data_IF_669264318193
#
_entry.id   IF_669264318193
#
_cell.length_a   1.000
_cell.length_b   1.000
_cell.length_c   1.000
_cell.angle_alpha   90.00
_cell.angle_beta   90.00
_cell.angle_gamma   90.00
#
_symmetry.space_group_name_H-M   'P 1'
#
loop_
_entity.id
_entity.type
_entity.pdbx_description
1 polymer ?
#
# COMPACT_ATOMS: atom_id res chain seq x y z
N UNK A 1 -56.60 -20.00 4.25
CA UNK A 1 -55.49 -19.47 5.11
C UNK A 1 -54.87 -18.23 4.44
N UNK A 2 -55.16 -16.85 5.69
CA UNK A 2 -54.45 -15.55 4.87
C UNK A 2 -53.06 -15.65 5.28
N UNK A 3 -52.04 -15.63 4.01
CA UNK A 3 -51.07 -15.13 4.85
C UNK A 3 -50.84 -13.84 5.19
N UNK A 4 -49.97 -13.59 6.20
CA UNK A 4 -49.51 -12.50 6.82
C UNK A 4 -48.12 -12.26 6.30
N UNK A 5 -48.13 -11.39 5.65
CA UNK A 5 -47.20 -10.50 4.98
C UNK A 5 -46.41 -9.36 5.86
N UNK A 6 -45.81 -10.12 6.51
CA UNK A 6 -44.30 -9.09 7.81
C UNK A 6 -43.87 -8.92 6.53
N UNK A 7 -44.09 -7.42 6.64
CA UNK A 7 -42.32 -6.78 6.02
C UNK A 7 -42.09 -5.97 6.84
N UNK A 8 -40.90 -7.04 6.80
CA UNK A 8 -39.50 -6.65 7.98
C UNK A 8 -39.52 -5.15 7.23
N UNK A 9 -39.42 -3.84 8.07
CA UNK A 9 -38.81 -2.83 7.88
C UNK A 9 -37.26 -3.26 8.63
N UNK A 10 -36.34 -3.45 7.73
CA UNK A 10 -34.82 -3.27 8.25
C UNK A 10 -34.83 -2.37 8.37
N UNK A 11 -34.51 -1.63 10.00
CA UNK A 11 -33.85 -0.32 10.17
C UNK A 11 -32.82 -0.81 9.91
N UNK A 12 -31.65 -0.18 8.79
CA UNK A 12 -30.21 0.35 8.74
C UNK A 12 -30.44 1.12 9.67
N UNK A 13 -29.41 1.33 10.22
CA UNK A 13 -28.76 2.09 11.34
C UNK A 13 -27.90 3.43 9.79
N UNK A 14 -29.01 4.47 9.96
CA UNK A 14 -28.38 5.17 8.76
C UNK A 14 -27.22 6.12 9.63
N UNK A 15 -26.39 5.56 10.16
CA UNK A 15 -25.17 6.54 10.58
C UNK A 15 -23.51 5.79 11.00
N UNK A 16 -23.31 5.86 9.52
CA UNK A 16 -21.92 5.22 9.17
C UNK A 16 -21.30 7.01 9.27
N UNK A 17 -21.10 7.77 10.37
CA UNK A 17 -20.76 8.77 10.11
C UNK A 17 -20.04 9.42 9.03
N UNK A 18 -19.94 9.60 7.78
CA UNK A 18 -19.01 10.01 6.98
C UNK A 18 -18.03 11.05 7.05
N UNK A 19 -16.76 10.54 7.00
CA UNK A 19 -15.53 11.43 7.57
C UNK A 19 -15.28 12.17 7.04
N UNK A 20 -14.79 13.81 7.18
CA UNK A 20 -14.38 14.84 6.68
C UNK A 20 -13.92 14.67 5.81
N UNK A 21 -13.23 13.41 5.33
CA UNK A 21 -12.55 13.21 3.81
C UNK A 21 -13.16 13.28 3.25
N UNK A 22 -14.45 12.30 3.27
CA UNK A 22 -15.17 11.76 2.19
C UNK A 22 -16.46 12.96 1.96
N UNK A 23 -16.57 13.99 3.44
CA UNK A 23 -17.38 15.15 2.73
C UNK A 23 -16.68 15.98 1.89
N UNK A 24 -15.43 16.23 2.05
CA UNK A 24 -14.53 17.48 1.53
C UNK A 24 -15.21 17.11 -0.21
N UNK A 25 -14.46 15.09 -0.11
CA UNK A 25 -14.60 14.90 -1.93
C UNK A 25 -16.20 14.68 -2.04
N UNK A 26 -16.97 14.41 -1.04
CA UNK A 26 -18.96 14.22 -2.28
C UNK A 26 -18.85 16.03 -2.09
N UNK A 27 -18.65 16.66 -1.15
CA UNK A 27 -19.08 18.18 -2.00
C UNK A 27 -18.51 18.80 -2.78
N UNK A 28 -17.48 18.41 -3.02
CA UNK A 28 -16.29 18.68 -4.15
C UNK A 28 -16.36 18.22 -5.60
N UNK A 29 -16.93 16.45 -5.97
CA UNK A 29 -16.77 15.63 -6.85
C UNK A 29 -17.10 16.21 -8.25
N UNK A 30 -18.07 17.13 -8.77
CA UNK A 30 -18.51 17.48 -9.46
C UNK A 30 -17.27 18.59 -10.23
N UNK A 31 -17.34 19.35 -9.02
CA UNK A 31 -16.11 20.18 -9.44
C UNK A 31 -14.96 20.13 -9.63
N UNK A 32 -14.39 19.25 -9.01
CA UNK A 32 -12.99 18.40 -9.35
C UNK A 32 -13.06 17.46 -10.78
N UNK A 33 -14.11 17.33 -10.84
CA UNK A 33 -14.03 17.02 -12.90
C UNK A 33 -14.38 17.80 -13.68
N UNK A 34 -14.79 18.58 -13.68
CA UNK A 34 -14.81 20.04 -14.63
C UNK A 34 -13.87 20.53 -14.71
N UNK A 35 -12.99 21.02 -13.25
CA UNK A 35 -12.10 22.46 -13.14
C UNK A 35 -10.45 21.10 -13.11
N UNK A 36 -10.00 20.36 -12.74
CA UNK A 36 -9.00 19.37 -12.48
C UNK A 36 -9.05 18.70 -13.83
N UNK A 37 -9.68 17.72 -14.20
CA UNK A 37 -9.95 16.86 -15.50
C UNK A 37 -9.27 15.42 -15.33
N UNK A 38 -9.03 14.93 -13.74
CA UNK A 38 -8.40 14.14 -13.47
C UNK A 38 -8.04 12.88 -14.12
N UNK A 39 -7.20 11.74 -14.37
CA UNK A 39 -7.21 10.80 -14.70
C UNK A 39 -7.65 9.49 -14.58
N UNK A 40 -8.42 9.03 -14.93
CA UNK A 40 -9.39 7.56 -14.59
C UNK A 40 -9.09 7.04 -13.39
N UNK A 41 -7.72 7.02 -13.36
CA UNK A 41 -7.05 6.08 -11.99
C UNK A 41 -8.08 6.81 -10.37
N UNK A 42 -7.65 7.76 -10.74
CA UNK A 42 -8.69 8.90 -9.70
C UNK A 42 -9.60 9.00 -9.56
N UNK A 43 -10.63 9.47 -10.57
CA UNK A 43 -11.97 9.47 -10.34
C UNK A 43 -12.03 7.79 -9.97
N UNK A 44 -12.18 6.76 -10.12
CA UNK A 44 -12.60 5.71 -9.82
C UNK A 44 -12.09 5.57 -8.25
N UNK A 45 -11.25 5.68 -7.94
CA UNK A 45 -10.86 5.83 -6.21
C UNK A 45 -11.32 6.49 -5.69
N UNK A 46 -11.73 8.03 -6.32
CA UNK A 46 -12.46 8.86 -4.92
C UNK A 46 -13.82 8.35 -5.02
N UNK A 47 -14.48 8.43 -6.23
CA UNK A 47 -15.60 7.47 -5.96
C UNK A 47 -16.02 6.73 -5.74
N UNK A 48 -15.25 5.67 -5.44
CA UNK A 48 -15.09 4.09 -4.33
C UNK A 48 -15.26 4.74 -3.15
N UNK A 49 -14.20 5.79 -2.97
CA UNK A 49 -13.94 6.00 -1.28
C UNK A 49 -15.03 7.19 -1.05
N UNK A 50 -16.13 8.14 -1.45
CA UNK A 50 -17.26 8.97 -1.04
C UNK A 50 -18.08 7.74 -0.95
N UNK A 51 -18.48 6.47 -1.03
CA UNK A 51 -19.21 5.38 -0.74
C UNK A 51 -18.86 4.39 0.04
N UNK A 52 -17.64 4.77 0.40
CA UNK A 52 -16.93 3.52 1.23
C UNK A 52 -17.92 3.03 2.46
N UNK A 53 -18.31 1.97 2.40
CA UNK A 53 -19.63 1.73 3.83
C UNK A 53 -20.73 2.28 3.80
N UNK A 54 -21.18 2.85 3.17
CA UNK A 54 -22.51 3.42 2.46
C UNK A 54 -23.55 2.14 2.20
N UNK A 55 -24.26 2.02 2.88
CA UNK A 55 -25.04 0.95 2.85
C UNK A 55 -26.08 0.49 1.52
N UNK A 56 -26.16 1.93 0.97
CA UNK A 56 -27.12 1.80 -0.53
C UNK A 56 -26.00 0.98 -1.66
N UNK A 57 -24.67 1.38 -1.46
CA UNK A 57 -23.74 0.50 -2.11
C UNK A 57 -24.09 -1.14 -2.02
N UNK A 58 -24.51 -1.54 -0.76
CA UNK A 58 -24.51 -2.88 -0.77
C UNK A 58 -23.59 -3.47 0.61
N UNK A 59 -23.89 -4.86 0.36
CA UNK A 59 -23.34 -5.45 1.64
C UNK A 59 -23.73 -7.13 2.00
N UNK A 60 -23.47 -7.61 2.68
CA UNK A 60 -23.77 -8.95 2.90
C UNK A 60 -24.59 -9.28 4.42
N UNK A 61 -25.83 -9.68 4.50
CA UNK A 61 -26.40 -10.24 5.80
C UNK A 61 -26.02 -11.15 6.35
N UNK A 62 -25.79 -11.19 7.67
CA UNK A 62 -25.82 -12.15 8.43
C UNK A 62 -26.69 -12.30 9.17
N UNK A 63 -27.30 -13.66 9.78
CA UNK A 63 -28.08 -13.82 11.29
C UNK A 63 -27.33 -14.94 12.33
N UNK A 64 -27.28 -14.64 13.37
CA UNK A 64 -27.26 -15.76 14.59
C UNK A 64 -28.46 -16.91 14.74
N UNK A 65 -28.10 -18.06 14.58
CA UNK A 65 -29.13 -18.97 15.09
C UNK A 65 -29.46 -19.18 16.35
N UNK A 66 -28.83 -18.78 17.24
CA UNK A 66 -29.11 -18.69 18.65
C UNK A 66 -29.28 -17.39 19.52
N UNK A 67 -29.23 -16.51 19.10
CA UNK A 67 -30.18 -15.16 19.20
C UNK A 67 -30.47 -14.34 18.98
N UNK A 68 -30.63 -14.52 17.39
CA UNK A 68 -31.33 -14.15 16.07
C UNK A 68 -30.87 -12.94 16.12
N UNK A 69 -30.12 -12.38 16.39
CA UNK A 69 -29.15 -11.02 15.63
C UNK A 69 -29.05 -11.13 14.42
N UNK A 70 -29.20 -9.95 13.87
CA UNK A 70 -29.13 -9.75 12.70
C UNK A 70 -27.16 -8.67 12.31
N UNK A 71 -26.29 -9.31 11.22
CA UNK A 71 -25.23 -8.44 11.38
C UNK A 71 -24.99 -7.98 9.24
N UNK A 72 -25.36 -6.74 9.56
CA UNK A 72 -25.07 -6.36 8.00
C UNK A 72 -23.26 -6.00 8.02
N UNK A 73 -23.35 -5.93 6.90
CA UNK A 73 -21.45 -5.74 6.72
C UNK A 73 -21.37 -5.24 5.44
N UNK A 74 -21.20 -3.45 5.12
CA UNK A 74 -21.45 -3.25 4.21
C UNK A 74 -20.13 -3.16 3.51
N UNK A 75 -20.21 -3.23 2.01
CA UNK A 75 -18.71 -3.46 1.02
C UNK A 75 -18.30 -1.97 1.47
N UNK A 76 -16.91 -2.50 1.44
CA UNK A 76 -15.66 -1.64 1.82
C UNK A 76 -14.76 -1.14 -0.46
N UNK A 77 -14.47 -0.04 -0.38
CA UNK A 77 -14.07 0.44 -1.17
C UNK A 77 -12.44 -0.37 -1.55
N UNK A 78 -11.95 -1.14 -0.28
CA UNK A 78 -10.21 -1.48 -0.59
C UNK A 78 -9.57 -0.43 -1.21
N UNK A 79 -9.11 0.78 -1.02
CA UNK A 79 -8.78 1.75 -1.99
C UNK A 79 -7.60 2.28 -1.03
N UNK A 80 -6.59 2.06 -1.26
CA UNK A 80 -5.62 2.81 -0.19
C UNK A 80 -5.88 4.05 -0.13
N UNK A 81 -6.56 5.30 -0.43
CA UNK A 81 -6.69 6.44 -0.64
C UNK A 81 -8.10 6.40 0.33
N UNK A 82 -8.87 5.58 0.26
CA UNK A 82 -9.86 6.15 1.71
C UNK A 82 -9.06 5.71 2.73
N UNK A 83 -9.31 6.91 3.68
CA UNK A 83 -8.73 6.70 5.12
C UNK A 83 -9.13 5.40 5.98
N UNK A 84 -10.42 5.18 5.92
CA UNK A 84 -10.80 3.69 6.72
C UNK A 84 -9.81 2.52 5.87
N UNK A 85 -10.40 2.14 4.86
CA UNK A 85 -9.58 1.05 4.03
C UNK A 85 -8.17 0.99 3.84
N UNK A 86 -7.72 1.99 3.46
CA UNK A 86 -6.19 2.39 3.95
C UNK A 86 -5.70 1.87 5.05
N UNK A 87 -6.05 2.32 6.34
CA UNK A 87 -5.95 1.96 7.75
C UNK A 87 -5.71 0.49 7.90
N UNK A 88 -6.95 -0.43 7.31
CA UNK A 88 -7.24 -1.45 7.43
C UNK A 88 -6.34 -2.32 6.52
N UNK A 89 -6.15 -1.80 5.34
CA UNK A 89 -5.00 -2.11 4.30
C UNK A 89 -3.45 -2.75 5.11
N UNK A 90 -3.56 -1.27 6.02
CA UNK A 90 -1.85 -1.20 6.80
C UNK A 90 -1.66 -2.11 7.94
N UNK A 91 -2.90 -1.87 8.95
CA UNK A 91 -2.98 -3.26 9.64
C UNK A 91 -2.93 -4.65 9.05
N UNK A 92 -3.61 -5.36 8.50
CA UNK A 92 -3.69 -6.47 7.44
C UNK A 92 -1.53 -6.75 6.87
N UNK A 93 -1.42 -5.54 6.06
CA UNK A 93 0.05 -6.14 5.62
C UNK A 93 1.31 -6.01 6.56
N UNK A 94 0.57 -4.85 8.05
CA UNK A 94 1.92 -5.12 9.26
C UNK A 94 1.73 -6.28 9.32
N UNK A 95 0.64 -7.01 9.61
CA UNK A 95 0.22 -8.47 10.46
C UNK A 95 0.85 -9.51 9.62
N UNK A 96 0.41 -9.41 8.65
CA UNK A 96 1.42 -10.83 7.17
C UNK A 96 2.84 -10.32 7.37
N UNK A 97 3.76 -8.99 7.31
CA UNK A 97 4.82 -9.14 7.21
C UNK A 97 5.10 -9.78 8.41
N UNK A 98 4.91 -9.31 9.59
CA UNK A 98 5.40 -9.94 11.04
C UNK A 98 5.71 -11.39 10.99
N UNK A 99 5.10 -12.36 10.54
CA UNK A 99 5.37 -13.65 10.10
C UNK A 99 6.55 -13.72 8.88
N UNK A 100 6.59 -13.09 7.79
CA UNK A 100 7.39 -12.94 6.98
C UNK A 100 8.62 -12.82 7.42
N UNK A 101 9.02 -11.54 8.16
CA UNK A 101 10.28 -11.16 8.11
C UNK A 101 10.99 -12.14 8.91
N UNK A 102 12.43 -12.72 8.27
CA UNK A 102 13.87 -13.15 9.51
C UNK A 102 13.87 -12.12 10.35
N UNK A 103 14.59 -12.85 11.32
CA UNK A 103 14.73 -12.74 12.69
C UNK A 103 16.55 -12.13 12.74
N UNK A 104 16.38 -11.15 11.55
CA UNK A 104 17.59 -10.16 11.46
C UNK A 104 17.64 -9.08 11.97
N UNK A 105 18.77 -8.67 11.90
CA UNK A 105 18.65 -6.76 11.97
C UNK A 105 18.90 -6.20 10.44
N UNK A 106 17.53 -5.49 10.47
CA UNK A 106 17.04 -4.35 9.35
C UNK A 106 17.45 -2.99 9.45
N UNK A 107 17.89 -2.82 8.21
CA UNK A 107 18.52 -1.43 8.16
C UNK A 107 17.26 -0.65 7.13
N UNK A 108 16.61 0.80 7.89
CA UNK A 108 16.13 1.73 7.21
C UNK A 108 16.63 2.91 5.89
N UNK A 109 16.79 2.63 4.85
CA UNK A 109 17.04 3.76 4.16
C UNK A 109 16.37 4.66 3.16
N UNK A 110 15.98 5.73 3.15
CA UNK A 110 15.21 6.57 2.37
C UNK A 110 16.33 7.16 1.54
N UNK A 111 15.89 6.60 -0.28
CA UNK A 111 16.58 7.19 -1.14
C UNK A 111 15.42 8.17 -2.03
N UNK A 112 16.05 9.83 -0.98
CA UNK A 112 15.42 10.91 -2.21
C UNK A 112 15.70 11.21 -3.81
N UNK A 113 15.28 12.19 -4.33
CA UNK A 113 15.83 12.58 -5.44
C UNK A 113 15.90 14.02 -5.72
N UNK A 114 16.82 14.69 -6.39
CA UNK A 114 16.67 15.97 -6.68
C UNK A 114 15.65 16.46 -6.91
N UNK A 115 15.07 17.80 -6.63
CA UNK A 115 13.73 18.67 -6.95
C UNK A 115 13.59 18.69 -8.49
N UNK A 116 14.40 18.91 -9.15
CA UNK A 116 14.47 19.04 -10.62
C UNK A 116 13.77 18.07 -11.69
N UNK A 117 14.03 16.86 -10.78
CA UNK A 117 13.53 15.34 -11.43
C UNK A 117 12.02 15.23 -10.98
N UNK A 118 11.87 16.11 -10.10
CA UNK A 118 10.17 15.78 -9.23
C UNK A 118 9.12 15.96 -10.51
N UNK A 119 9.26 16.89 -11.39
CA UNK A 119 8.03 17.04 -12.80
C UNK A 119 8.18 15.76 -13.49
N UNK A 120 8.83 15.53 -14.23
CA UNK A 120 8.80 14.08 -14.99
C UNK A 120 8.15 13.31 -14.41
N UNK A 121 8.32 12.97 -13.18
CA UNK A 121 7.84 11.91 -12.50
C UNK A 121 5.53 12.18 -12.26
N UNK A 122 5.97 13.56 -12.54
CA UNK A 122 4.14 13.68 -12.16
C UNK A 122 3.62 13.69 -13.49
N UNK A 123 4.60 14.15 -14.77
CA UNK A 123 4.33 14.00 -16.11
C UNK A 123 3.79 12.62 -17.00
N UNK A 124 4.54 12.30 -16.12
CA UNK A 124 5.02 10.32 -16.62
C UNK A 124 5.09 9.41 -15.49
N UNK A 125 3.81 9.09 -15.17
CA UNK A 125 4.23 8.18 -13.84
C UNK A 125 4.54 6.66 -13.95
N UNK A 126 4.80 6.19 -15.44
CA UNK A 126 5.88 5.08 -15.31
C UNK A 126 6.96 5.34 -15.23
N UNK A 127 7.42 6.48 -15.50
CA UNK A 127 8.93 6.68 -14.74
C UNK A 127 9.47 6.25 -12.97
N UNK A 128 8.07 6.32 -12.70
CA UNK A 128 8.25 5.80 -11.10
C UNK A 128 9.33 4.29 -11.31
N UNK A 129 8.92 3.34 -11.71
CA UNK A 129 9.71 2.41 -12.32
C UNK A 129 11.13 2.14 -12.21
N UNK A 130 11.56 3.45 -12.52
CA UNK A 130 12.95 3.68 -12.28
C UNK A 130 13.72 3.71 -11.16
N UNK A 131 12.73 4.41 -10.00
CA UNK A 131 12.80 4.67 -8.58
C UNK A 131 13.68 3.17 -8.30
N UNK A 132 12.84 2.35 -8.44
CA UNK A 132 13.13 1.03 -7.99
C UNK A 132 14.14 0.37 -8.55
N UNK A 133 14.29 0.10 -10.08
CA UNK A 133 15.19 -0.30 -10.72
C UNK A 133 16.28 -0.36 -10.04
N UNK A 134 16.40 1.53 -10.09
CA UNK A 134 17.84 2.07 -9.24
C UNK A 134 18.06 1.66 -7.79
N UNK A 135 17.31 1.67 -7.51
CA UNK A 135 17.37 1.08 -5.90
C UNK A 135 17.52 -0.33 -5.58
N UNK A 136 17.02 -0.92 -6.82
CA UNK A 136 17.24 -2.81 -6.43
C UNK A 136 19.03 -2.94 -6.85
N UNK A 137 19.02 -2.48 -8.01
CA UNK A 137 20.74 -2.45 -8.84
C UNK A 137 21.82 -2.33 -7.66
N UNK A 138 21.27 -1.23 -7.21
CA UNK A 138 22.12 -0.27 -5.98
C UNK A 138 22.79 -1.10 -4.65
N UNK A 139 21.41 -1.69 -4.28
CA UNK A 139 21.14 -2.35 -2.75
C UNK A 139 21.87 -3.87 -3.63
N UNK A 140 21.39 -4.26 -4.60
CA UNK A 140 22.50 -6.11 -4.73
C UNK A 140 23.66 -5.49 -5.20
N UNK A 141 24.10 -4.26 -5.69
CA UNK A 141 25.79 -4.27 -6.40
C UNK A 141 26.02 -4.13 -5.01
N UNK A 142 26.02 -3.47 -3.90
CA UNK A 142 26.68 -3.48 -3.22
C UNK A 142 27.01 -5.05 -1.86
N UNK A 143 25.91 -5.70 -2.35
CA UNK A 143 26.24 -6.79 -1.43
C UNK A 143 26.98 -7.32 -2.86
N UNK A 144 26.94 -8.02 -3.84
CA UNK A 144 27.82 -8.77 -4.42
C UNK A 144 29.64 -8.06 -4.82
N UNK A 145 29.36 -6.97 -4.59
CA UNK A 145 30.96 -6.49 -3.64
C UNK A 145 31.76 -7.08 -3.17
N UNK A 146 30.56 -7.81 -1.76
CA UNK A 146 31.63 -8.06 -0.75
C UNK A 146 32.08 -9.54 -0.70
N UNK A 147 31.10 -10.26 -1.80
CA UNK A 147 31.54 -11.55 -1.96
C UNK A 147 31.41 -11.82 -3.26
N UNK A 148 31.71 -11.74 -4.76
CA UNK A 148 31.80 -11.95 -5.97
C UNK A 148 31.44 -13.75 -6.23
N UNK A 149 32.12 -14.70 -5.53
CA UNK A 149 32.29 -15.94 -5.82
C UNK A 149 30.72 -16.70 -4.76
N UNK A 150 29.69 -15.73 -4.31
CA UNK A 150 29.10 -16.71 -3.68
C UNK A 150 27.53 -15.98 -4.10
N UNK A 151 27.38 -15.17 -4.99
CA UNK A 151 25.87 -14.50 -5.25
C UNK A 151 25.33 -14.12 -3.87
N UNK A 152 26.53 -13.27 -3.14
CA UNK A 152 25.18 -12.52 -2.00
C UNK A 152 24.25 -12.10 -1.90
N UNK A 153 22.98 -12.76 -1.80
CA UNK A 153 21.87 -12.09 -1.37
C UNK A 153 21.58 -11.09 -0.18
N UNK A 154 20.94 -10.23 -0.35
CA UNK A 154 20.38 -9.64 0.63
C UNK A 154 18.52 -9.77 0.89
N UNK A 155 18.18 -9.51 1.77
CA UNK A 155 16.45 -9.67 1.83
C UNK A 155 16.12 -8.05 1.78
N UNK A 156 15.45 -7.04 0.99
CA UNK A 156 15.09 -5.91 1.31
C UNK A 156 13.37 -5.90 0.77
N UNK A 157 12.85 -4.56 1.01
CA UNK A 157 11.55 -4.36 1.05
C UNK A 157 11.67 -3.03 0.39
N UNK A 158 11.24 -2.43 -0.77
CA UNK A 158 11.34 -1.27 -0.94
C UNK A 158 9.31 -0.99 -1.34
N UNK A 159 9.76 0.46 -0.73
CA UNK A 159 7.76 1.17 -0.55
C UNK A 159 7.87 2.59 -1.12
N UNK A 160 7.44 2.90 -2.51
CA UNK A 160 7.48 3.89 -2.73
C UNK A 160 6.42 5.04 -2.11
N UNK A 161 6.88 6.37 -1.50
CA UNK A 161 6.06 6.99 -1.11
C UNK A 161 6.11 8.75 -2.40
N UNK A 162 5.07 9.51 -2.74
CA UNK A 162 5.04 10.08 -3.32
C UNK A 162 5.11 11.72 -3.10
N UNK A 163 4.46 11.64 -1.52
CA UNK A 163 4.63 13.05 -0.71
C UNK A 163 5.23 13.35 0.27
N UNK A 164 5.08 14.75 0.58
CA UNK A 164 5.95 15.24 2.02
C UNK A 164 5.03 15.13 3.10
N UNK A 165 5.62 15.74 4.11
CA UNK A 165 4.39 15.95 5.32
C UNK A 165 3.68 17.47 5.03
N UNK A 166 3.53 18.31 3.92
CA UNK A 166 3.18 18.94 3.59
C UNK A 166 2.33 18.70 2.45
N UNK A 167 2.04 17.84 2.03
CA UNK A 167 1.50 17.02 0.93
C UNK A 167 1.64 17.47 -0.44
N UNK A 168 3.01 18.15 -0.61
CA UNK A 168 3.19 18.41 -2.02
C UNK A 168 4.22 16.90 -2.43
N UNK A 169 4.29 16.92 -3.90
CA UNK A 169 4.44 16.04 -4.81
C UNK A 169 6.07 15.85 -4.48
N UNK A 170 6.94 14.66 -3.75
CA UNK A 170 7.73 14.67 -3.80
C UNK A 170 8.01 12.56 -3.39
N UNK A 171 8.30 11.78 -4.99
CA UNK A 171 8.80 10.59 -4.77
C UNK A 171 9.96 10.43 -4.46
N UNK A 172 10.10 9.59 -3.22
CA UNK A 172 11.23 8.67 -3.13
C UNK A 172 10.52 7.46 -2.49
N UNK A 173 11.99 6.66 -2.80
CA UNK A 173 11.74 5.22 -1.70
C UNK A 173 12.11 4.68 -0.26
N UNK A 174 11.46 4.43 0.16
CA UNK A 174 11.76 3.84 1.49
C UNK A 174 12.27 2.37 1.54
N UNK A 175 13.51 1.98 1.92
CA UNK A 175 13.96 0.57 1.94
C UNK A 175 14.17 -0.19 3.04
N UNK A 176 14.00 -0.80 3.61
CA UNK A 176 14.20 -1.94 4.58
C UNK A 176 15.14 -2.69 4.10
N UNK A 177 16.55 -2.73 4.37
CA UNK A 177 17.21 -4.15 4.07
C UNK A 177 17.95 -4.27 5.00
N UNK A 178 18.23 -5.67 5.08
CA UNK A 178 18.92 -6.69 5.79
C UNK A 178 20.46 -6.36 6.24
N UNK A 179 20.83 -6.37 7.58
CA UNK A 179 22.34 -6.36 7.72
C UNK A 179 23.05 -7.47 7.51
N UNK A 180 23.10 -8.25 6.41
CA UNK A 180 23.62 -9.20 5.93
C UNK A 180 22.68 -9.93 4.82
N UNK A 181 22.94 -11.28 4.95
CA UNK A 181 22.37 -11.73 3.11
C UNK A 181 22.61 -13.67 3.84
N UNK A 182 22.62 -14.15 2.27
CA UNK A 182 22.63 -15.76 1.94
C UNK A 182 23.48 -15.96 0.91
N UNK A 183 24.48 -16.38 0.58
CA UNK A 183 25.41 -17.08 -0.42
C UNK A 183 25.04 -17.99 -0.54
N UNK A 184 25.78 -18.66 -1.48
CA UNK A 184 25.50 -20.07 -2.44
C UNK A 184 25.51 -21.04 -0.70
N UNK A 185 26.02 -20.59 -0.16
CA UNK A 185 26.99 -21.75 0.91
C UNK A 185 25.34 -22.12 2.09
N UNK A 186 24.25 -20.70 1.51
CA UNK A 186 23.43 -20.96 2.44
C UNK A 186 23.66 -20.21 4.10
N UNK A 187 24.68 -20.02 4.81
CA UNK A 187 24.84 -19.37 5.58
C UNK A 187 24.67 -18.19 5.37
N UNK A 188 23.96 -17.26 6.58
CA UNK A 188 23.73 -16.54 7.48
C UNK A 188 25.23 -15.72 7.28
N UNK A 189 25.30 -14.53 6.43
CA UNK A 189 26.77 -14.00 6.70
C UNK A 189 26.27 -12.05 6.95
N UNK A 190 26.60 -11.32 7.98
CA UNK A 190 26.24 -10.21 8.56
C UNK A 190 27.42 -9.27 7.20
N UNK A 191 26.46 -8.13 7.45
CA UNK A 191 27.35 -6.75 6.73
C UNK A 191 27.28 -5.93 7.95
N UNK A 192 28.65 -5.71 8.28
CA UNK A 192 29.00 -5.04 9.01
C UNK A 192 28.93 -3.28 8.46
N UNK A 193 29.14 -3.01 7.64
CA UNK A 193 29.37 -2.06 7.11
C UNK A 193 29.12 -1.22 5.62
N UNK A 194 27.90 -0.28 5.95
CA UNK A 194 27.23 0.60 4.71
C UNK A 194 28.17 1.50 4.14
N UNK A 195 28.71 1.56 3.00
CA UNK A 195 29.45 2.91 2.32
C UNK A 195 28.05 3.80 2.20
N UNK A 196 27.77 4.72 2.69
CA UNK A 196 26.85 5.57 2.32
C UNK A 196 27.24 6.44 1.26
N UNK A 197 28.58 7.36 1.47
CA UNK A 197 28.97 7.69 -0.28
C UNK A 197 28.80 6.92 -1.45
N UNK A 198 29.17 5.99 -1.51
CA UNK A 198 29.29 4.99 -2.30
C UNK A 198 28.07 4.58 -2.95
N UNK A 199 26.79 4.39 -2.24
CA UNK A 199 25.61 4.73 -2.23
C UNK A 199 24.80 5.85 -2.98
N UNK A 200 24.82 6.60 -2.24
CA UNK A 200 24.89 7.90 -2.80
C UNK A 200 24.90 8.29 -4.22
N UNK A 201 26.39 7.75 -4.61
CA UNK A 201 26.69 8.22 -5.66
C UNK A 201 25.90 7.43 -7.00
N UNK A 202 26.04 5.93 -6.13
CA UNK A 202 25.73 4.85 -6.79
C UNK A 202 24.12 4.68 -7.50
N UNK A 203 23.29 5.67 -6.96
CA UNK A 203 22.07 5.55 -6.57
C UNK A 203 21.94 7.06 -7.82
N UNK A 204 22.58 7.36 -7.31
CA UNK A 204 22.04 9.16 -8.66
C UNK A 204 22.49 8.59 -9.96
N UNK A 205 24.06 7.93 -10.39
CA UNK A 205 23.86 7.39 -11.36
C UNK A 205 22.83 6.37 -11.73
N UNK A 206 22.29 5.50 -11.36
CA UNK A 206 21.78 4.78 -11.58
C UNK A 206 20.15 5.10 -11.88
N UNK A 207 19.71 5.73 -11.56
CA UNK A 207 18.57 6.44 -11.51
C UNK A 207 18.53 7.41 -12.94
N UNK A 208 19.47 8.03 -12.83
CA UNK A 208 20.05 9.04 -14.27
C UNK A 208 20.32 8.30 -15.75
N UNK A 209 21.19 7.04 -15.45
CA UNK A 209 21.19 6.47 -16.75
C UNK A 209 19.76 5.68 -16.61
N UNK A 210 18.93 4.94 -16.00
CA UNK A 210 17.45 4.39 -16.15
C UNK A 210 16.25 5.65 -16.99
N UNK A 211 16.53 6.81 -16.60
CA UNK A 211 15.85 8.11 -16.87
C UNK A 211 15.99 8.05 -18.05
N UNK A 212 17.74 8.33 -18.51
CA UNK A 212 17.96 8.50 -19.83
C UNK A 212 17.62 7.39 -20.72
N UNK A 213 17.53 6.44 -20.46
CA UNK A 213 17.37 5.18 -20.98
C UNK A 213 15.54 5.04 -21.28
N UNK A 214 14.98 5.61 -21.01
CA UNK A 214 13.29 5.65 -21.00
C UNK A 214 13.19 6.97 -21.58
N UNK A 215 13.83 8.10 -21.26
CA UNK A 215 13.66 9.69 -21.80
C UNK A 215 14.21 9.70 -23.38
N UNK A 216 15.47 9.17 -23.63
CA UNK A 216 16.41 9.64 -24.70
C UNK A 216 17.26 10.46 -24.53
N UNK A 217 17.55 11.38 -25.54
CA UNK A 217 18.04 12.32 -26.04
C UNK A 217 17.89 13.83 -25.51
N UNK A 218 16.77 13.88 -25.31
CA UNK A 218 16.01 15.25 -24.35
C UNK A 218 16.22 15.07 -23.31
N UNK A 219 16.61 14.23 -22.97
CA UNK A 219 16.95 14.50 -20.64
C UNK A 219 18.58 14.95 -20.86
N UNK A 220 19.40 14.12 -21.80
CA UNK A 220 20.59 14.74 -21.66
C UNK A 220 21.27 16.13 -20.91
N UNK A 221 20.85 17.40 -21.51
CA UNK A 221 20.62 18.00 -20.94
C UNK A 221 20.09 18.71 -19.41
N UNK A 222 19.50 18.08 -18.89
CA UNK A 222 19.17 18.03 -17.54
C UNK A 222 19.83 16.75 -16.76
N UNK A 223 20.29 15.76 -17.29
CA UNK A 223 21.47 14.68 -16.76
C UNK A 223 22.45 15.56 -16.32
N UNK A 224 23.35 16.45 -17.34
CA UNK A 224 24.45 17.15 -16.80
C UNK A 224 24.53 17.83 -15.90
N UNK A 225 23.46 18.87 -15.72
CA UNK A 225 22.80 20.10 -14.89
C UNK A 225 22.99 19.10 -13.78
N UNK A 226 22.08 17.99 -13.54
CA UNK A 226 21.70 17.80 -12.06
C UNK A 226 23.57 17.11 -11.80
N UNK A 227 24.47 16.61 -12.42
CA UNK A 227 25.51 15.80 -12.14
C UNK A 227 26.42 17.40 -11.71
N UNK A 228 26.24 17.99 -12.26
CA UNK A 228 27.22 19.53 -11.78
C UNK A 228 26.59 19.90 -10.73
N UNK A 229 24.85 20.45 -10.19
CA UNK A 229 24.28 20.85 -9.18
C UNK A 229 25.06 19.79 -8.03
N UNK A 230 24.40 18.17 -8.02
CA UNK A 230 24.56 17.42 -7.13
C UNK A 230 25.97 16.61 -7.07
N UNK A 231 27.22 17.29 -6.96
CA UNK A 231 28.52 16.41 -6.69
C UNK A 231 28.81 15.32 -5.64
N UNK A 232 27.51 15.11 -4.93
CA UNK A 232 27.75 14.40 -3.86
C UNK A 232 26.70 13.25 -3.77
N UNK A 233 26.38 13.03 -5.17
CA UNK A 233 25.26 12.24 -5.19
C UNK A 233 23.99 12.50 -4.18
N UNK A 234 22.79 11.76 -4.96
CA UNK A 234 21.32 12.17 -4.21
C UNK A 234 21.45 11.86 -2.40
N UNK A 235 20.62 12.68 -1.51
CA UNK A 235 20.54 12.16 -0.32
C UNK A 235 19.96 10.73 -0.14
N UNK A 236 20.49 10.14 0.57
CA UNK A 236 20.56 8.89 1.47
C UNK A 236 20.37 8.72 2.67
N UNK A 237 19.39 9.22 3.65
CA UNK A 237 19.34 9.03 5.05
C UNK A 237 19.27 7.39 5.43
N UNK A 238 20.39 7.26 5.92
CA UNK A 238 20.00 5.70 6.50
C UNK A 238 20.29 5.79 8.32
N UNK A 239 19.11 5.88 8.93
CA UNK A 239 19.00 5.55 10.06
C UNK A 239 19.90 4.56 10.90
N UNK A 240 21.34 4.91 11.61
CA UNK A 240 22.24 3.65 12.02
C UNK A 240 21.30 2.63 13.08
N UNK A 241 20.38 2.89 13.83
CA UNK A 241 19.91 1.89 14.54
C UNK A 241 18.76 0.85 14.10
N UNK A 242 19.92 -0.16 14.68
CA UNK A 242 20.00 -1.69 14.98
C UNK A 242 18.52 -1.69 15.03
N UNK A 243 17.16 -1.78 14.57
CA UNK A 243 15.95 -1.91 14.45
C UNK A 243 16.01 -3.59 14.82
N UNK A 244 15.48 -4.05 15.63
CA UNK A 244 15.05 -5.14 16.06
C UNK A 244 13.48 -5.59 15.07
N UNK A 245 13.56 -6.62 14.81
CA UNK A 245 12.48 -7.28 13.94
C UNK A 245 10.87 -6.52 14.48
N UNK A 246 10.35 -6.76 15.76
CA UNK A 246 9.28 -5.54 15.97
C UNK A 246 9.35 -4.57 16.28
N UNK A 247 10.22 -3.86 15.96
CA UNK A 247 10.45 -2.36 15.67
C UNK A 247 10.62 -1.74 14.20
N UNK A 248 11.33 -2.87 13.59
CA UNK A 248 11.01 -2.96 12.15
C UNK A 248 9.28 -2.74 11.45
N UNK A 249 8.61 -3.50 12.05
CA UNK A 249 7.47 -3.96 11.64
C UNK A 249 6.62 -3.10 12.14
N UNK A 250 6.46 -2.00 13.45
CA UNK A 250 5.79 -1.50 13.38
C UNK A 250 6.48 0.02 12.50
N UNK A 251 7.58 -0.15 11.55
CA UNK A 251 8.21 1.21 10.92
C UNK A 251 7.20 1.22 9.53
N UNK A 252 7.95 -0.65 9.57
CA UNK A 252 7.32 -0.51 8.32
C UNK A 252 5.53 -0.41 7.90
N UNK A 253 4.87 -0.91 8.54
CA UNK A 253 3.48 -0.27 9.28
C UNK A 253 2.85 1.25 9.01
N UNK A 254 3.92 1.60 9.33
CA UNK A 254 3.51 3.01 8.98
C UNK A 254 3.90 3.56 8.05
N UNK A 255 4.67 3.02 6.85
CA UNK A 255 4.86 3.33 5.43
C UNK A 255 4.48 2.66 4.25
N UNK A 256 3.78 1.15 4.67
CA UNK A 256 3.16 0.46 3.81
C UNK A 256 1.69 0.21 3.42
N UNK A 257 0.93 1.03 4.11
CA UNK A 257 -0.35 1.51 3.73
C UNK A 257 -1.19 3.01 3.91
N UNK A 258 -0.13 3.74 5.09
CA UNK A 258 -1.30 4.69 5.24
C UNK A 258 -1.13 5.71 4.37
N UNK A 259 -2.94 6.06 4.31
CA UNK A 259 -3.33 7.13 3.45
C UNK A 259 -2.38 8.26 3.48
N UNK A 260 -2.71 8.98 2.40
CA UNK A 260 -1.78 10.51 2.58
C UNK A 260 -1.57 11.30 3.27
N UNK A 261 -3.50 11.45 4.01
CA UNK A 261 -3.54 12.26 4.83
C UNK A 261 -4.29 11.15 6.21
N UNK A 262 -3.67 11.57 7.66
CA UNK A 262 -4.74 11.19 8.64
C UNK A 262 -5.97 12.04 8.59
N UNK A 263 -7.09 11.57 8.74
CA UNK A 263 -8.08 13.04 9.23
C UNK A 263 -8.21 13.72 10.26
N UNK A 264 -7.45 12.95 11.62
CA UNK A 264 -6.69 13.82 12.52
C UNK A 264 -6.13 14.87 12.38
N UNK A 265 -5.88 15.21 10.88
CA UNK A 265 -4.96 16.00 10.92
C UNK A 265 -5.73 17.38 9.94
N UNK A 266 -6.96 16.72 9.51
CA UNK A 266 -7.42 17.97 9.39
C UNK A 266 -8.26 18.78 10.19
N UNK A 267 -7.80 19.86 10.57
CA UNK A 267 -8.51 20.69 11.73
C UNK A 267 -9.91 21.20 11.35
N UNK A 268 -10.17 21.74 10.00
CA UNK A 268 -11.78 22.49 9.68
C UNK A 268 -11.64 22.23 8.08
N UNK A 269 -12.96 22.50 7.83
CA UNK A 269 -13.01 22.50 6.52
C UNK A 269 -14.48 23.23 6.61
N UNK A 270 -14.65 24.38 6.06
CA UNK A 270 -16.11 25.20 5.93
C UNK A 270 -16.58 25.10 4.40
N UNK A 271 -16.48 24.72 3.73
CA UNK A 271 -16.92 24.56 2.18
C UNK A 271 -15.92 25.41 0.99
N UNK A 272 -14.93 25.91 1.56
CA UNK A 272 -14.37 26.54 0.69
C UNK A 272 -12.76 26.37 1.15
N UNK A 273 -12.77 26.67 2.11
CA UNK A 273 -10.87 26.48 2.58
C UNK A 273 -11.18 24.92 3.33
N UNK A 274 -9.67 24.09 3.31
CA UNK A 274 -9.48 23.11 4.25
C UNK A 274 -8.26 23.67 5.14
N UNK A 275 -8.36 23.70 6.68
CA UNK A 275 -7.20 23.83 7.40
C UNK A 275 -6.64 22.62 7.34
N UNK A 276 -5.13 22.38 7.39
CA UNK A 276 -5.01 20.80 8.21
C UNK A 276 -3.43 20.95 8.72
N UNK A 277 -2.72 20.42 9.50
CA UNK A 277 -1.85 20.66 10.36
C UNK A 277 -0.65 19.51 9.88
N UNK A 278 0.75 20.05 9.82
CA UNK A 278 1.63 18.74 9.80
C UNK A 278 2.99 19.15 11.00
N UNK A 279 4.13 18.40 11.42
CA UNK A 279 5.52 18.90 11.68
C UNK A 279 6.09 19.22 10.40
N UNK A 280 6.69 20.35 10.42
CA UNK A 280 8.01 20.60 9.53
C UNK A 280 8.93 19.60 9.27
N UNK A 281 9.90 19.85 8.95
CA UNK A 281 11.19 18.69 8.68
C UNK A 281 12.22 18.62 9.16
N UNK A 282 12.68 20.61 9.00
CA UNK A 282 13.36 20.81 9.51
C UNK A 282 13.75 21.26 10.83
N UNK A 283 12.56 21.51 11.25
CA UNK A 283 12.59 21.89 12.98
C UNK A 283 11.41 21.32 13.69
N UNK A 284 11.05 20.47 13.11
CA UNK A 284 9.95 19.61 13.78
C UNK A 284 8.71 20.37 14.05
N UNK A 285 8.54 21.56 13.92
CA UNK A 285 8.08 22.81 14.65
C UNK A 285 6.44 22.29 13.54
N UNK A 286 4.94 22.47 13.91
CA UNK A 286 3.92 22.36 14.00
C UNK A 286 3.73 23.60 13.21
N UNK A 287 2.95 22.92 12.43
CA UNK A 287 2.57 23.84 10.50
C UNK A 287 1.31 23.97 10.45
N UNK A 288 0.21 24.67 10.63
CA UNK A 288 -1.00 24.81 10.06
C UNK A 288 -1.02 25.57 8.81
N UNK A 289 -1.92 24.77 7.65
CA UNK A 289 -2.11 25.57 6.05
C UNK A 289 -3.29 25.48 5.80
N UNK A 290 -3.51 26.55 5.61
CA UNK A 290 -5.04 26.80 4.92
C UNK A 290 -5.26 27.05 4.13
N UNK A 291 -5.81 26.26 2.83
CA UNK A 291 -5.99 26.24 1.14
C UNK A 291 -7.18 26.13 0.74
N UNK A 292 -7.14 26.74 -0.53
CA UNK A 292 -8.99 26.43 -1.11
C UNK A 292 -8.86 25.10 -1.55
N UNK A 293 -10.07 24.34 -1.28
CA UNK A 293 -10.60 23.28 -0.92
C UNK A 293 -10.28 22.29 -2.44
N UNK A 294 -9.95 22.88 -3.67
CA UNK A 294 -9.99 22.47 -4.79
C UNK A 294 -8.13 22.08 -5.03
N UNK A 295 -7.21 23.13 -4.21
CA UNK A 295 -6.07 23.04 -4.13
C UNK A 295 -5.95 21.82 -3.17
N UNK A 296 -6.43 21.79 -2.27
CA UNK A 296 -6.21 20.51 -1.29
C UNK A 296 -6.40 18.72 -1.75
N UNK A 297 -7.68 18.79 -2.70
CA UNK A 297 -8.15 17.63 -3.32
C UNK A 297 -6.91 17.46 -4.86
N UNK A 298 -6.29 18.50 -5.31
CA UNK A 298 -5.27 18.60 -6.35
C UNK A 298 -3.72 17.59 -5.19
N UNK A 299 -3.48 18.21 -4.68
CA UNK A 299 -2.73 17.77 -3.58
C UNK A 299 -2.67 16.52 -2.89
N UNK A 300 -4.19 15.81 -2.55
CA UNK A 300 -4.26 14.63 -2.70
C UNK A 300 -4.58 13.53 -3.56
N UNK A 301 -4.84 14.08 -5.00
CA UNK A 301 -5.21 12.77 -5.35
C UNK A 301 -4.43 12.61 -6.50
N UNK A 302 -3.37 13.77 -6.38
CA UNK A 302 -2.00 13.37 -7.36
C UNK A 302 -1.26 12.32 -6.83
N UNK A 303 -1.27 12.02 -5.44
CA UNK A 303 -0.95 10.82 -4.88
C UNK A 303 -1.27 9.38 -5.05
N UNK A 304 -2.77 9.31 -5.94
CA UNK A 304 -3.34 8.25 -5.98
C UNK A 304 -2.48 7.48 -7.46
N UNK A 305 -1.86 6.37 -7.16
CA UNK A 305 -0.91 5.53 -8.33
C UNK A 305 -2.36 4.72 -9.36
N UNK A 306 -1.31 4.58 -10.73
CA UNK A 306 -2.28 4.26 -11.91
C UNK A 306 -2.55 2.57 -11.28
N UNK A 307 -3.68 2.36 -12.07
CA UNK A 307 -3.94 0.75 -12.11
C UNK A 307 -3.05 -0.60 -11.98
N UNK A 308 -3.04 -0.75 -11.42
CA UNK A 308 -2.28 -2.11 -11.17
C UNK A 308 -0.56 -1.65 -10.35
N UNK A 309 -0.22 -0.32 -10.56
CA UNK A 309 1.07 0.18 -10.28
C UNK A 309 1.38 -0.53 -8.86
N UNK A 310 2.72 -1.28 -8.75
CA UNK A 310 2.78 -1.64 -7.40
C UNK A 310 3.53 -1.08 -6.14
N UNK A 311 3.36 -0.27 -5.24
CA UNK A 311 4.28 0.92 -4.43
C UNK A 311 4.71 -0.43 -3.70
N UNK A 312 4.57 -1.27 -3.71
CA UNK A 312 5.84 -1.94 -2.81
C UNK A 312 6.55 -3.04 -3.19
N UNK A 313 7.51 -2.93 -3.27
CA UNK A 313 8.33 -4.24 -3.83
C UNK A 313 9.15 -5.01 -3.23
N UNK A 314 9.31 -6.23 -3.37
CA UNK A 314 10.10 -7.40 -2.60
C UNK A 314 11.29 -7.99 -3.38
N UNK A 315 12.33 -7.77 -2.78
CA UNK A 315 13.46 -8.05 -3.53
C UNK A 315 14.36 -9.35 -2.92
N UNK A 316 15.57 -9.82 -3.47
CA UNK A 316 16.60 -10.77 -2.70
C UNK A 316 15.81 -12.01 -2.46
N UNK A 317 16.06 -12.63 -1.01
CA UNK A 317 15.15 -13.60 -0.34
C UNK A 317 13.55 -13.07 0.35
N UNK A 318 13.64 -11.95 0.25
CA UNK A 318 11.82 -11.74 -0.47
C UNK A 318 11.01 -12.08 -1.33
N UNK A 319 11.76 -11.49 -2.09
CA UNK A 319 10.95 -11.95 -3.20
C UNK A 319 10.19 -12.99 -3.60
N UNK A 320 9.23 -12.82 -3.95
CA UNK A 320 7.80 -14.60 -4.40
C UNK A 320 8.30 -15.28 -5.39
N UNK A 321 8.79 -15.32 -6.07
CA UNK A 321 9.23 -16.06 -7.15
C UNK A 321 10.74 -16.69 -7.83
N UNK A 322 11.44 -16.55 -6.69
CA UNK A 322 12.96 -17.29 -6.29
C UNK A 322 12.81 -18.55 -5.94
N UNK A 323 13.29 -19.79 -6.19
CA UNK A 323 13.73 -20.79 -5.71
C UNK A 323 14.14 -20.29 -4.52
N UNK A 324 14.61 -19.00 -3.69
CA UNK A 324 14.82 -19.20 -2.53
C UNK A 324 13.42 -18.76 -1.19
N UNK A 325 12.36 -19.47 -1.86
CA UNK A 325 11.40 -19.40 -0.94
C UNK A 325 12.16 -20.92 0.11
N UNK A 326 12.75 -21.16 -0.96
CA UNK A 326 12.93 -22.82 0.05
C UNK A 326 13.97 -22.48 1.34
N UNK A 327 14.12 -21.09 1.72
CA UNK A 327 15.56 -20.14 1.95
C UNK A 327 14.60 -19.53 3.23
N UNK A 328 13.42 -19.06 2.61
CA UNK A 328 12.73 -18.31 3.70
C UNK A 328 12.22 -19.40 5.05
N UNK A 329 11.65 -20.59 4.72
CA UNK A 329 11.25 -21.91 5.28
C UNK A 329 12.18 -21.97 6.04
N UNK A 330 13.61 -21.61 6.17
CA UNK A 330 14.40 -22.36 6.83
C UNK A 330 15.19 -21.21 7.55
N UNK A 331 14.39 -19.67 7.80
CA UNK A 331 14.91 -18.44 8.49
C UNK A 331 13.49 -18.03 8.91
N UNK A 332 12.82 -18.39 9.07
CA UNK A 332 11.34 -18.51 10.11
C UNK A 332 10.33 -19.62 10.72
N UNK A 333 10.36 -19.39 11.75
CA UNK A 333 9.62 -20.65 12.46
C UNK A 333 8.63 -21.30 11.23
N UNK A 334 8.21 -22.98 11.50
CA UNK A 334 7.17 -23.44 11.17
C UNK A 334 6.03 -23.00 11.33
N UNK A 335 5.85 -22.64 12.49
CA UNK A 335 4.41 -21.95 12.91
C UNK A 335 4.34 -20.60 12.28
N UNK A 336 5.41 -19.66 12.18
CA UNK A 336 4.90 -18.52 11.84
C UNK A 336 4.89 -18.87 10.13
N UNK A 337 5.22 -19.46 9.48
CA UNK A 337 5.18 -19.62 8.42
C UNK A 337 3.68 -20.26 8.08
N UNK A 338 3.25 -21.11 8.62
CA UNK A 338 1.60 -21.77 8.70
C UNK A 338 0.48 -20.36 8.95
N UNK A 339 0.76 -19.36 9.73
CA UNK A 339 0.74 -18.41 10.13
C UNK A 339 0.47 -17.27 8.78
N UNK A 340 1.38 -17.32 8.33
CA UNK A 340 1.87 -16.50 7.15
C UNK A 340 0.97 -16.88 5.85
N UNK A 341 0.77 -18.40 5.55
CA UNK A 341 0.13 -18.68 4.36
C UNK A 341 -1.60 -18.58 4.43
N UNK A 342 -1.78 -18.66 6.30
CA UNK A 342 -3.12 -18.62 6.60
C UNK A 342 -3.62 -17.48 5.78
N UNK A 343 -2.85 -16.09 6.21
CA UNK A 343 -3.63 -14.87 5.41
C UNK A 343 -4.18 -14.53 4.30
N UNK A 344 -4.21 -15.87 3.12
CA UNK A 344 -4.07 -15.97 1.87
C UNK A 344 -6.31 -15.82 2.16
N UNK A 345 -6.87 -16.71 3.47
CA UNK A 345 -7.97 -16.36 4.00
C UNK A 345 -8.66 -15.21 4.90
N UNK A 346 -9.60 -14.80 4.03
CA UNK A 346 -10.05 -13.56 4.38
C UNK A 346 -10.09 -13.44 6.06
N UNK A 347 -11.02 -15.09 6.71
CA UNK A 347 -11.13 -14.67 8.02
C UNK A 347 -9.84 -14.91 8.89
N UNK A 348 -9.55 -15.97 8.39
CA UNK A 348 -7.82 -15.83 9.46
C UNK A 348 -7.04 -14.86 9.38
N UNK A 349 -7.10 -13.83 8.20
CA UNK A 349 -6.91 -11.99 8.02
C UNK A 349 -7.24 -11.33 8.54
N UNK A 350 -8.08 -11.45 8.71
CA UNK A 350 -8.86 -10.35 9.86
C UNK A 350 -9.02 -11.21 11.45
N UNK A 351 -8.95 -12.29 11.60
CA UNK A 351 -8.43 -12.72 12.71
C UNK A 351 -7.14 -12.03 13.61
N UNK A 352 -5.75 -12.65 12.59
CA UNK A 352 -4.63 -12.22 13.22
C UNK A 352 -4.60 -10.62 12.99
N UNK A 353 -5.03 -9.66 12.35
CA UNK A 353 -4.70 -8.36 11.97
C UNK A 353 -5.63 -7.39 12.96
N UNK A 354 -6.84 -7.88 13.64
CA UNK A 354 -7.93 -7.03 14.62
C UNK A 354 -8.33 -8.08 15.66
N UNK A 355 -8.05 -9.37 15.48
CA UNK A 355 -8.51 -10.06 17.11
C UNK A 355 -9.91 -10.55 17.26
N UNK A 356 -10.29 -10.60 15.90
CA UNK A 356 -11.91 -10.78 16.23
C UNK A 356 -12.58 -11.69 14.75
N UNK A 357 -13.17 -12.60 15.05
CA UNK A 357 -13.95 -13.59 13.84
C UNK A 357 -14.96 -12.68 13.65
N UNK A 358 -14.66 -12.61 11.90
CA UNK A 358 -15.70 -11.68 11.60
C UNK A 358 -17.16 -12.97 11.42
N UNK A 359 -16.82 -14.06 11.22
CA UNK A 359 -18.03 -14.81 11.13
C UNK A 359 -18.58 -15.15 12.96
N UNK A 360 -18.51 -14.41 13.52
CA UNK A 360 -19.15 -15.33 14.80
C UNK A 360 -20.04 -13.72 15.57
N UNK A 361 -21.41 -13.66 15.83
CA UNK A 361 -22.45 -13.29 16.47
C UNK A 361 -21.41 -12.46 17.82
N UNK A 362 -21.15 -10.76 17.86
CA UNK A 362 -20.86 -9.98 18.71
C UNK A 362 -21.50 -10.15 20.16
N UNK A 363 -22.70 -10.95 20.60
CA UNK A 363 -23.84 -11.27 21.22
C UNK A 363 -23.33 -12.08 22.30
N UNK A 364 -23.49 -13.20 21.43
CA UNK A 364 -23.69 -14.53 22.22
C UNK A 364 -22.07 -15.60 21.35
N UNK A 365 -21.43 -14.93 20.63
CA UNK A 365 -20.42 -15.35 19.90
C UNK A 365 -20.20 -17.17 19.45
N UNK A 366 -21.75 -17.13 19.06
CA UNK A 366 -22.16 -18.07 17.65
C UNK A 366 -21.91 -18.05 16.68
N UNK A 367 -21.41 -18.96 16.12
CA UNK A 367 -21.30 -18.25 14.67
C UNK A 367 -22.54 -18.26 13.76
N UNK A 368 -22.32 -17.16 12.49
CA UNK A 368 -23.30 -16.36 12.14
C UNK A 368 -23.68 -17.45 10.78
N UNK A 369 -24.78 -17.36 10.42
CA UNK A 369 -25.21 -18.00 9.09
C UNK A 369 -24.95 -16.55 8.25
N UNK A 370 -24.63 -16.54 6.92
CA UNK A 370 -24.36 -15.74 5.98
C UNK A 370 -26.37 -16.04 5.39
N UNK A 371 -26.92 -14.89 5.00
CA UNK A 371 -28.16 -15.26 4.33
C UNK A 371 -28.04 -14.43 3.04
N UNK A 372 -27.86 -13.08 2.71
CA UNK A 372 -27.60 -12.92 1.62
C UNK A 372 -27.05 -11.85 1.35
N UNK A 373 -27.04 -11.35 -0.45
CA UNK A 373 -25.72 -9.99 -0.08
C UNK A 373 -26.71 -8.79 -1.14
N UNK A 374 -26.47 -7.94 -0.44
CA UNK A 374 -27.94 -6.82 -1.52
C UNK A 374 -26.77 -5.91 -2.07
N UNK A 375 -27.15 -5.07 -3.31
CA UNK A 375 -26.53 -4.97 -3.91
C UNK A 375 -27.82 -3.61 -4.55
N UNK A 376 -27.21 -2.06 -4.38
CA UNK A 376 -28.20 -0.98 -4.70
C UNK A 376 -29.60 -1.85 -4.19
N UNK A 377 -29.80 -1.69 -3.06
CA UNK A 377 -30.91 -2.05 -1.91
C UNK A 377 -31.41 -3.43 -2.45
N UNK A 378 -30.95 -4.21 -3.18
CA UNK A 378 -32.10 -5.39 -3.92
C UNK A 378 -30.84 -6.47 -3.67
N UNK A 379 -31.76 -7.58 -3.13
CA UNK A 379 -31.13 -9.10 -3.10
C UNK A 379 -30.43 -9.54 -4.05
N UNK A 380 -29.01 -9.79 -4.87
CA UNK A 380 -28.34 -10.38 -5.45
C UNK A 380 -28.79 -11.86 -5.60
N UNK A 381 -29.79 -12.39 -6.83
CA UNK A 381 -29.75 -13.32 -6.76
C UNK A 381 -28.95 -14.37 -6.54
N UNK A 382 -29.06 -15.79 -6.25
CA UNK A 382 -27.79 -17.51 -6.05
C UNK A 382 -27.30 -17.18 -7.42
N UNK A 383 -27.92 -17.03 -8.33
CA UNK A 383 -27.47 -17.91 -10.03
C UNK A 383 -26.65 -16.65 -10.26
N UNK A 384 -26.52 -15.29 -10.02
CA UNK A 384 -25.52 -14.12 -10.54
C UNK A 384 -24.43 -14.26 -9.66
N UNK A 385 -24.78 -14.63 -8.82
CA UNK A 385 -23.21 -14.65 -7.63
C UNK A 385 -22.34 -15.62 -8.15
N UNK A 386 -23.29 -17.14 -8.02
CA UNK A 386 -22.45 -18.33 -9.13
C UNK A 386 -21.63 -17.95 -10.54
N UNK A 387 -22.38 -17.34 -11.17
CA UNK A 387 -21.34 -17.07 -12.59
C UNK A 387 -20.62 -15.71 -12.11
N UNK A 388 -20.55 -14.76 -11.22
CA UNK A 388 -19.56 -14.11 -11.09
C UNK A 388 -18.56 -14.57 -10.37
N UNK A 389 -18.61 -16.01 -9.65
CA UNK A 389 -17.45 -16.71 -9.13
C UNK A 389 -16.95 -17.46 -10.33
N UNK A 390 -17.53 -18.23 -11.23
CA UNK A 390 -17.20 -19.12 -12.19
C UNK A 390 -16.29 -18.14 -13.02
N UNK A 391 -16.90 -16.85 -13.52
CA UNK A 391 -15.75 -16.02 -14.29
C UNK A 391 -14.80 -16.13 -13.51
N UNK A 392 -14.51 -15.57 -12.68
CA UNK A 392 -13.03 -15.03 -11.69
C UNK A 392 -12.52 -16.51 -11.52
N UNK A 393 -12.85 -17.58 -11.69
CA UNK A 393 -12.32 -19.04 -11.34
C UNK A 393 -11.63 -19.19 -13.18
N UNK A 394 -12.69 -19.09 -14.05
CA UNK A 394 -11.71 -19.55 -15.22
C UNK A 394 -10.63 -18.40 -15.82
N UNK A 395 -10.82 -16.91 -15.53
CA UNK A 395 -9.91 -16.03 -15.66
C UNK A 395 -8.53 -16.61 -14.31
N UNK A 396 -8.43 -17.17 -13.84
CA UNK A 396 -7.29 -17.89 -12.70
C UNK A 396 -6.99 -18.93 -13.22
N UNK A 397 -7.25 -19.83 -13.97
CA UNK A 397 -7.05 -21.02 -14.32
C UNK A 397 -6.33 -20.67 -15.02
N UNK A 398 -4.79 -21.26 -15.21
CA UNK A 398 -3.76 -21.66 -16.27
C UNK A 398 -4.45 -21.95 -17.65
N UNK A 399 -4.05 -21.25 -18.65
CA UNK A 399 -4.85 -22.24 -20.21
C UNK A 399 -4.19 -23.46 -19.72
N UNK A 400 -5.10 -24.36 -20.12
CA UNK A 400 -4.48 -25.97 -20.31
C UNK A 400 -3.49 -25.83 -20.99
N UNK A 401 -2.31 -26.23 -21.15
CA UNK A 401 -1.08 -26.50 -22.10
C UNK A 401 -1.51 -27.80 -23.16
N UNK A 402 -2.37 -27.02 -24.03
CA UNK A 402 -2.58 -28.38 -25.16
C UNK A 402 -1.56 -29.22 -25.85
N UNK A 403 -1.14 -29.64 -24.67
CA UNK A 403 -0.35 -30.92 -25.64
C UNK A 403 -0.76 -31.11 -27.08
N UNK A 404 -0.02 -31.10 -27.96
CA UNK A 404 -0.65 -31.44 -29.42
C UNK A 404 1.22 -32.51 -29.96
N UNK A 405 0.81 -33.33 -30.71
CA UNK A 405 1.30 -34.19 -30.83
C UNK A 405 2.82 -34.53 -31.14
#
# INVERSE_FOLDING_TARGET
MRGLGVTFCVFFPHNSLMNILQKIFTDHFEEMLYIQHPRDSVIENVEKMIHCGDTSFGGAMYACPSCRNFKFVPFRCHSRFCPSCGNMYAIDRTTSMSFKIINVQHRHCVFTIARELRPLFLSDRSLLNCLFSAVNSVVSRMFHKDNKSELFTPCFICVLHTFGRDLKWNPHIHCLVSEGGVGNSLRWRHKKHFNYKLLRDSFQAALLNELHSRIGDSFKKLKASIYADHKNGFYIRAMPNKCNPSQVIKYIGRYLGRPVIATSRIDSYDGEFVSFHYNRHEDEKLVTETIPVLDFIARLTQHIPEKHFKMIRYYGIYARHRKSDRYLHRAISREKHKIFLSFNRWRDSILHSFGYDPLKCPSCGTPMLFLELYFNHKPVPLHELYERAMRKHRCRSPAAFSSLP
#
